data_IF_153235722853
#
_entry.id   IF_153235722853
#
_cell.length_a   1.000
_cell.length_b   1.000
_cell.length_c   1.000
_cell.angle_alpha   90.00
_cell.angle_beta   90.00
_cell.angle_gamma   90.00
#
_symmetry.space_group_name_H-M   'P 1'
#
loop_
_entity.id
_entity.type
_entity.pdbx_description
1 polymer ?
#
# COMPACT_ATOMS: atom_id res chain seq x y z
N UNK A 1 -0.65 -3.46 30.59
CA UNK A 1 -0.39 -2.92 31.42
C UNK A 1 -0.03 -1.64 30.91
N UNK A 2 0.32 -0.79 32.23
CA UNK A 2 0.69 0.66 31.53
C UNK A 2 1.98 1.20 31.10
N UNK A 3 2.12 2.94 30.85
CA UNK A 3 3.89 2.71 30.51
C UNK A 3 3.59 2.88 28.81
N UNK A 4 3.81 4.09 28.18
CA UNK A 4 3.95 5.06 27.91
C UNK A 4 5.45 5.24 26.94
N UNK A 5 4.94 5.82 25.66
CA UNK A 5 5.84 6.05 24.88
C UNK A 5 6.15 8.01 24.34
N UNK A 6 7.11 8.24 23.56
CA UNK A 6 7.43 9.49 23.86
C UNK A 6 6.74 10.54 23.03
N UNK A 7 6.31 11.73 23.44
CA UNK A 7 5.33 12.63 22.46
C UNK A 7 6.24 13.34 21.50
N UNK A 8 5.63 13.86 20.71
CA UNK A 8 6.48 14.79 19.83
C UNK A 8 6.45 16.05 20.20
N UNK A 9 7.89 16.04 20.28
CA UNK A 9 8.24 17.89 21.01
C UNK A 9 7.75 19.02 21.03
N UNK A 10 7.07 19.27 22.19
CA UNK A 10 5.97 20.52 22.36
C UNK A 10 4.69 20.38 22.01
N UNK A 11 4.21 19.42 20.51
CA UNK A 11 3.43 19.93 19.97
C UNK A 11 1.80 18.40 20.54
N UNK A 12 0.84 19.02 20.09
CA UNK A 12 -0.51 18.19 20.78
C UNK A 12 -1.76 18.67 19.67
N UNK A 13 -3.15 17.32 19.74
CA UNK A 13 -4.25 18.13 19.02
C UNK A 13 -4.75 18.87 19.90
N UNK A 14 -5.51 19.75 19.68
CA UNK A 14 -6.33 20.62 20.44
C UNK A 14 -7.67 20.55 20.76
N UNK A 15 -8.31 19.97 18.83
CA UNK A 15 -10.07 19.76 18.77
C UNK A 15 -9.53 19.00 17.43
N UNK A 16 -10.34 18.36 17.22
CA UNK A 16 -11.49 17.49 16.16
C UNK A 16 -12.73 17.34 15.82
N UNK A 17 -13.38 16.71 14.79
CA UNK A 17 -14.14 16.46 13.94
C UNK A 17 -14.27 15.30 13.66
N UNK A 18 -15.69 14.32 14.11
CA UNK A 18 -16.01 12.87 13.67
C UNK A 18 -16.65 13.50 12.49
N UNK A 19 -16.56 12.39 11.52
CA UNK A 19 -16.86 12.64 10.05
C UNK A 19 -16.61 11.40 9.22
N UNK A 20 -17.27 10.53 9.42
CA UNK A 20 -17.75 9.24 8.49
C UNK A 20 -19.44 9.50 7.56
N UNK A 21 -19.47 8.72 6.01
CA UNK A 21 -20.33 9.04 5.79
C UNK A 21 -21.27 7.54 6.73
N UNK A 22 -21.53 7.78 7.29
CA UNK A 22 -22.44 6.53 7.98
C UNK A 22 -24.00 6.55 7.11
N UNK A 23 -24.27 4.76 7.62
CA UNK A 23 -25.38 4.36 7.06
C UNK A 23 -25.91 3.79 8.44
N UNK A 24 -27.02 5.01 8.68
CA UNK A 24 -28.35 4.95 9.58
C UNK A 24 -29.37 3.60 8.88
N UNK A 25 -29.15 2.62 9.53
CA UNK A 25 -30.39 1.52 9.06
C UNK A 25 -31.20 1.09 10.07
N UNK A 26 -31.88 2.15 10.31
CA UNK A 26 -33.04 1.93 11.15
C UNK A 26 -34.63 0.75 11.12
N UNK A 27 -34.79 0.29 11.93
CA UNK A 27 -35.71 -0.81 11.16
C UNK A 27 -36.77 -0.04 10.80
N UNK A 28 -37.13 -0.51 9.75
CA UNK A 28 -38.23 -0.31 8.87
C UNK A 28 -38.17 1.29 8.37
N UNK A 29 -36.74 2.31 8.11
CA UNK A 29 -36.86 3.05 7.59
C UNK A 29 -36.36 2.81 6.20
N UNK A 30 -36.32 3.48 5.02
CA UNK A 30 -35.83 3.43 3.21
C UNK A 30 -34.99 4.53 3.42
N UNK A 31 -35.23 5.58 4.14
CA UNK A 31 -34.10 7.03 4.34
C UNK A 31 -32.65 6.51 4.93
N UNK A 32 -31.87 7.20 4.11
CA UNK A 32 -30.29 7.71 4.77
C UNK A 32 -30.86 8.72 5.27
N UNK A 33 -30.12 8.75 6.59
CA UNK A 33 -30.20 10.29 7.06
C UNK A 33 -28.39 10.86 7.04
N UNK A 34 -28.32 12.06 6.43
CA UNK A 34 -26.74 12.84 6.19
C UNK A 34 -26.07 12.47 7.63
N UNK A 35 -24.90 12.64 7.68
CA UNK A 35 -23.51 12.66 9.17
C UNK A 35 -23.87 13.87 9.55
N UNK A 36 -24.53 14.50 10.77
CA UNK A 36 -24.17 15.62 11.49
C UNK A 36 -22.55 15.69 11.79
N UNK A 37 -21.77 16.51 11.21
CA UNK A 37 -20.42 16.61 11.90
C UNK A 37 -19.98 16.81 13.31
N UNK A 38 -19.04 16.14 14.29
CA UNK A 38 -19.73 16.06 15.49
C UNK A 38 -18.44 17.00 15.94
N UNK A 39 -17.88 18.10 16.49
CA UNK A 39 -16.54 18.42 17.57
C UNK A 39 -16.44 17.64 18.63
N UNK A 40 -15.26 17.21 18.94
CA UNK A 40 -14.45 16.92 20.05
C UNK A 40 -13.31 17.60 20.62
N UNK A 41 -13.15 18.03 21.73
CA UNK A 41 -11.99 18.56 22.66
C UNK A 41 -10.53 17.67 22.58
N UNK A 42 -9.76 17.48 22.26
CA UNK A 42 -8.52 17.33 22.07
C UNK A 42 -7.59 17.73 23.47
N UNK A 43 -6.88 17.35 23.68
CA UNK A 43 -5.82 17.45 24.56
C UNK A 43 -5.68 18.64 24.97
N UNK A 44 -5.34 19.29 26.40
CA UNK A 44 -4.30 20.67 26.43
C UNK A 44 -2.96 20.85 26.96
N UNK A 45 -2.52 19.28 26.79
CA UNK A 45 -1.42 19.60 26.82
C UNK A 45 -0.49 18.59 26.01
N UNK A 46 0.91 17.92 25.99
CA UNK A 46 1.61 16.54 24.98
C UNK A 46 1.30 15.35 25.95
N UNK A 47 1.22 15.13 26.99
CA UNK A 47 1.41 13.96 28.09
C UNK A 47 -0.17 13.45 28.70
N UNK A 48 -1.06 14.42 29.00
CA UNK A 48 -2.45 13.85 29.16
C UNK A 48 -3.42 13.18 28.27
N UNK A 49 -3.51 12.07 28.00
CA UNK A 49 -4.37 11.36 26.69
C UNK A 49 -5.81 11.91 27.80
N UNK A 50 -6.56 12.39 26.47
CA UNK A 50 -8.12 12.71 26.99
C UNK A 50 -8.93 11.77 26.06
N UNK A 51 -10.26 11.28 27.27
CA UNK A 51 -10.90 10.08 26.34
C UNK A 51 -12.09 11.01 25.85
N UNK A 52 -12.65 11.13 24.21
CA UNK A 52 -14.05 11.69 24.38
C UNK A 52 -15.01 10.97 24.07
N UNK A 53 -16.10 10.66 24.44
CA UNK A 53 -17.27 9.75 25.02
C UNK A 53 -17.74 10.56 23.82
N UNK A 54 -18.64 9.38 22.75
CA UNK A 54 -19.48 9.80 22.13
C UNK A 54 -20.80 9.80 22.71
N UNK A 55 -21.72 10.77 22.33
CA UNK A 55 -22.80 10.88 23.09
C UNK A 55 -24.01 10.48 23.07
N UNK A 56 -24.13 8.89 21.64
CA UNK A 56 -25.05 7.94 21.66
C UNK A 56 -23.80 6.95 21.20
N UNK A 57 -24.02 5.36 21.45
CA UNK A 57 -22.78 4.38 20.97
C UNK A 57 -22.96 4.07 19.24
N UNK A 58 -22.13 4.37 18.52
CA UNK A 58 -22.13 4.89 17.35
C UNK A 58 -21.35 2.76 16.75
N UNK A 59 -22.55 3.33 15.45
CA UNK A 59 -22.18 1.87 14.50
C UNK A 59 -21.03 2.43 13.54
N UNK A 60 -19.78 1.49 13.62
CA UNK A 60 -19.27 1.66 12.45
C UNK A 60 -18.16 0.61 12.10
N UNK A 61 -18.16 0.42 10.78
CA UNK A 61 -17.11 -0.42 9.95
C UNK A 61 -15.76 0.81 9.39
N UNK A 62 -15.92 2.04 9.39
CA UNK A 62 -14.74 2.69 9.36
C UNK A 62 -15.32 4.44 10.61
N UNK A 63 -14.17 4.31 11.23
CA UNK A 63 -14.04 5.59 11.91
C UNK A 63 -13.49 6.30 10.78
N UNK A 64 -13.81 8.04 10.81
CA UNK A 64 -12.95 8.57 10.24
C UNK A 64 -12.98 10.46 11.28
N UNK A 65 -11.38 10.79 11.54
CA UNK A 65 -11.09 11.98 12.24
C UNK A 65 -10.72 12.77 11.53
N UNK A 66 -11.21 14.08 11.57
CA UNK A 66 -10.23 14.89 10.92
C UNK A 66 -10.04 16.26 12.58
N UNK A 67 -8.42 15.83 11.89
CA UNK A 67 -7.94 17.28 13.33
C UNK A 67 -8.77 18.83 12.18
N UNK A 68 -8.66 19.42 13.75
CA UNK A 68 -9.29 20.50 13.37
C UNK A 68 -8.15 21.74 13.78
N UNK A 69 -7.60 21.73 15.06
CA UNK A 69 -7.31 22.66 15.63
C UNK A 69 -5.89 21.83 16.58
N UNK A 70 -4.60 22.40 16.33
CA UNK A 70 -3.60 21.96 17.29
C UNK A 70 -2.01 22.89 17.50
N UNK A 71 -1.65 22.47 18.57
CA UNK A 71 -0.15 23.28 19.16
C UNK A 71 0.89 22.92 18.81
N UNK A 72 2.13 23.50 18.15
CA UNK A 72 2.97 23.35 17.52
C UNK A 72 2.42 22.45 16.09
N UNK A 73 2.96 21.00 15.30
CA UNK A 73 3.38 20.33 14.59
C UNK A 73 1.93 19.32 14.54
N UNK A 74 1.43 19.08 13.88
CA UNK A 74 -0.06 18.16 13.44
C UNK A 74 0.61 16.45 13.97
N UNK A 75 0.11 16.74 15.09
CA UNK A 75 0.19 14.88 15.86
C UNK A 75 -1.23 14.13 16.18
N UNK A 76 -1.73 13.36 16.17
CA UNK A 76 -2.44 12.99 16.93
C UNK A 76 -2.18 10.99 17.21
N UNK A 77 -2.42 11.00 18.41
CA UNK A 77 -2.61 9.30 18.42
C UNK A 77 -3.96 9.12 19.63
N UNK A 78 -4.72 8.39 18.94
CA UNK A 78 -5.82 7.71 19.20
C UNK A 78 -5.99 6.01 19.32
N UNK A 79 -6.87 5.76 20.19
CA UNK A 79 -7.36 4.34 20.42
C UNK A 79 -8.92 4.68 20.61
N UNK A 80 -9.69 3.15 19.97
CA UNK A 80 -11.26 3.64 19.62
C UNK A 80 -11.49 2.32 20.72
N UNK A 81 -12.58 2.79 21.78
CA UNK A 81 -13.42 1.88 22.98
C UNK A 81 -14.32 1.54 22.27
N UNK A 82 -14.61 0.00 22.56
CA UNK A 82 -16.03 -0.06 22.04
C UNK A 82 -16.43 -2.03 22.74
N UNK A 83 -17.69 -2.29 22.37
CA UNK A 83 -18.09 -3.32 23.44
C UNK A 83 -18.76 -4.32 21.73
N UNK A 84 -18.76 -5.85 22.35
CA UNK A 84 -19.07 -6.58 21.84
C UNK A 84 -21.29 -6.48 22.31
N UNK A 85 -21.94 -7.07 21.23
CA UNK A 85 -23.20 -6.43 21.75
C UNK A 85 -24.53 -7.61 22.23
N UNK A 86 -24.02 -9.16 21.94
CA UNK A 86 -24.66 -10.03 22.12
C UNK A 86 -25.13 -10.00 23.48
N UNK A 87 -24.30 -8.50 24.79
CA UNK A 87 -24.11 -8.82 26.37
C UNK A 87 -24.78 -7.44 27.00
N UNK A 88 -25.26 -7.79 27.83
CA UNK A 88 -25.43 -6.08 28.43
C UNK A 88 -24.05 -5.90 29.11
N UNK A 89 -23.88 -4.74 28.62
CA UNK A 89 -22.40 -4.30 29.13
C UNK A 89 -22.63 -3.71 30.50
N UNK A 90 -22.19 -5.15 31.53
CA UNK A 90 -22.05 -5.18 32.75
C UNK A 90 -20.46 -5.03 33.65
N UNK A 91 -19.75 -3.93 32.96
CA UNK A 91 -18.68 -3.22 34.47
C UNK A 91 -17.22 -3.28 33.29
N UNK A 92 -16.09 -3.31 34.10
CA UNK A 92 -14.82 -3.18 33.47
C UNK A 92 -14.18 -4.55 33.12
N UNK A 93 -13.73 -4.96 32.15
CA UNK A 93 -12.86 -5.87 31.53
C UNK A 93 -13.04 -6.09 29.90
N UNK A 94 -11.80 -6.22 29.48
CA UNK A 94 -11.49 -6.81 28.12
C UNK A 94 -11.35 -6.53 27.03
N UNK A 95 -10.17 -6.29 26.38
CA UNK A 95 -9.69 -5.68 25.00
C UNK A 95 -10.74 -6.62 23.94
N UNK A 96 -11.00 -6.26 22.85
CA UNK A 96 -11.75 -7.25 22.18
C UNK A 96 -11.28 -8.12 21.25
N UNK A 97 -12.24 -9.54 21.18
CA UNK A 97 -11.79 -10.48 20.11
C UNK A 97 -13.07 -10.52 19.45
N UNK A 98 -12.45 -10.79 18.03
CA UNK A 98 -13.80 -10.83 16.77
C UNK A 98 -14.57 -9.09 16.82
N UNK A 99 -15.19 -8.99 15.69
CA UNK A 99 -15.40 -8.19 15.71
C UNK A 99 -17.35 -8.05 15.31
N UNK A 100 -18.57 -7.41 15.98
CA UNK A 100 -19.60 -7.47 15.76
C UNK A 100 -20.36 -6.76 16.41
N UNK A 101 -21.58 -5.91 16.05
CA UNK A 101 -22.28 -4.44 16.72
C UNK A 101 -23.32 -3.91 16.17
N UNK A 102 -23.99 -3.52 17.26
CA UNK A 102 -25.59 -2.93 17.64
C UNK A 102 -26.46 -3.68 18.52
N UNK A 103 -26.94 -2.99 19.59
CA UNK A 103 -27.31 -1.39 19.61
C UNK A 103 -29.06 -1.69 20.03
N UNK A 104 -29.69 -0.54 20.61
CA UNK A 104 -31.12 -0.46 20.85
C UNK A 104 -31.63 0.95 20.38
N UNK A 105 -33.04 1.17 19.83
CA UNK A 105 -33.55 2.57 19.76
C UNK A 105 -34.10 3.33 20.96
N UNK A 106 -34.84 4.64 20.75
CA UNK A 106 -35.43 4.94 19.46
C UNK A 106 -35.85 6.79 19.92
N UNK A 107 -36.06 7.83 19.49
CA UNK A 107 -37.41 7.60 18.43
C UNK A 107 -37.26 8.96 17.55
N UNK A 108 -38.45 9.23 16.93
CA UNK A 108 -39.30 10.73 16.10
C UNK A 108 -38.42 11.89 15.02
N UNK A 109 -38.81 12.01 14.39
CA UNK A 109 -38.98 12.38 13.02
C UNK A 109 -38.72 14.17 12.51
N UNK A 110 -37.95 14.25 11.37
CA UNK A 110 -38.03 15.07 10.22
C UNK A 110 -36.81 14.62 8.89
N UNK A 111 -36.95 14.36 7.63
CA UNK A 111 -37.65 15.93 7.02
C UNK A 111 -36.75 16.74 6.45
N UNK A 112 -35.86 16.35 5.23
CA UNK A 112 -36.34 17.07 4.03
C UNK A 112 -35.52 16.31 2.68
N UNK A 113 -35.27 16.84 1.47
CA UNK A 113 -35.86 16.44 0.41
C UNK A 113 -33.92 16.11 -0.65
N UNK A 114 -34.07 14.82 -1.19
CA UNK A 114 -33.32 14.59 -2.21
C UNK A 114 -33.29 14.59 -3.86
N UNK A 115 -32.56 15.56 -4.62
CA UNK A 115 -32.34 15.56 -5.59
C UNK A 115 -31.44 15.85 -6.77
N UNK A 116 -30.08 16.40 -6.10
CA UNK A 116 -29.04 16.79 -6.69
C UNK A 116 -28.33 15.49 -6.60
N UNK A 117 -27.85 14.65 -5.48
CA UNK A 117 -26.77 13.60 -5.57
C UNK A 117 -27.27 11.81 -6.42
N UNK A 118 -28.61 12.28 -6.78
CA UNK A 118 -28.80 10.73 -7.87
C UNK A 118 -27.47 10.37 -8.57
N UNK A 119 -27.01 11.67 -9.45
CA UNK A 119 -26.39 11.52 -10.86
C UNK A 119 -25.41 11.26 -10.48
N UNK A 120 -24.42 11.64 -9.01
CA UNK A 120 -22.82 11.64 -8.80
C UNK A 120 -22.96 9.34 -8.72
N UNK A 121 -23.72 9.20 -7.63
CA UNK A 121 -23.43 7.45 -6.88
C UNK A 121 -23.67 6.57 -8.41
N UNK A 122 -24.23 7.07 -9.52
CA UNK A 122 -24.70 5.96 -10.65
C UNK A 122 -23.06 5.60 -11.22
N UNK A 123 -22.06 6.06 -11.24
CA UNK A 123 -20.67 6.04 -11.54
C UNK A 123 -19.99 5.03 -10.56
N UNK A 124 -19.92 5.03 -9.48
CA UNK A 124 -19.11 4.74 -8.26
C UNK A 124 -19.97 3.40 -8.26
N UNK A 125 -21.19 2.93 -7.97
CA UNK A 125 -21.58 1.60 -8.05
C UNK A 125 -21.17 0.72 -8.90
N UNK A 126 -20.75 0.63 -10.04
CA UNK A 126 -20.29 -0.34 -10.82
C UNK A 126 -19.40 -0.93 -10.47
N UNK A 127 -18.31 -0.36 -9.58
CA UNK A 127 -17.09 -1.03 -9.30
C UNK A 127 -16.96 -1.49 -7.36
N UNK A 128 -17.77 -1.22 -6.77
CA UNK A 128 -17.98 -1.42 -5.37
C UNK A 128 -18.61 -3.08 -4.84
N UNK A 129 -17.67 -3.76 -4.82
CA UNK A 129 -18.09 -4.96 -4.39
C UNK A 129 -18.44 -5.00 -3.27
N UNK A 130 -19.69 -5.71 -3.26
CA UNK A 130 -20.25 -4.99 -1.47
C UNK A 130 -19.95 -6.27 -0.60
N UNK A 131 -18.63 -5.74 -0.25
CA UNK A 131 -17.78 -6.66 0.93
C UNK A 131 -18.56 -7.48 1.82
N UNK A 132 -19.22 -8.63 1.94
CA UNK A 132 -19.53 -9.26 2.77
C UNK A 132 -18.86 -10.47 3.20
N UNK A 133 -17.60 -10.32 2.27
CA UNK A 133 -16.20 -11.21 2.38
C UNK A 133 -15.36 -11.49 3.98
N UNK A 134 -15.55 -13.10 4.12
CA UNK A 134 -15.11 -13.28 5.51
C UNK A 134 -13.40 -13.33 5.53
N UNK A 135 -12.73 -12.07 5.24
CA UNK A 135 -11.56 -12.15 4.90
C UNK A 135 -10.68 -11.64 6.46
N UNK A 136 -9.53 -12.52 6.46
CA UNK A 136 -8.56 -12.24 7.55
C UNK A 136 -7.94 -11.16 7.74
N UNK A 137 -9.31 -9.75 8.03
CA UNK A 137 -8.35 -8.54 8.13
C UNK A 137 -7.67 -8.05 9.05
N UNK A 138 -6.49 -8.36 9.08
CA UNK A 138 -5.40 -8.36 10.13
C UNK A 138 -3.85 -8.44 10.25
N UNK A 139 -3.20 -7.18 11.05
CA UNK A 139 -1.28 -7.70 10.51
C UNK A 139 -1.24 -9.61 10.82
N UNK A 140 -0.27 -10.17 9.98
CA UNK A 140 -0.03 -11.50 9.99
C UNK A 140 1.74 -11.67 10.09
N UNK A 141 1.89 -11.89 11.51
CA UNK A 141 3.59 -12.56 11.79
C UNK A 141 3.40 -13.75 10.30
N UNK A 142 5.06 -14.06 10.42
CA UNK A 142 5.47 -14.86 9.32
C UNK A 142 4.99 -16.21 9.33
N UNK A 143 4.72 -16.46 10.45
CA UNK A 143 3.87 -18.27 10.61
C UNK A 143 2.66 -18.14 10.10
N UNK A 144 1.38 -17.08 10.63
CA UNK A 144 0.17 -17.08 10.16
C UNK A 144 0.41 -16.37 9.22
N UNK A 145 1.30 -15.71 8.12
CA UNK A 145 1.05 -15.55 6.37
C UNK A 145 1.32 -16.84 6.25
N UNK A 146 2.20 -17.72 6.52
CA UNK A 146 2.30 -19.12 5.68
C UNK A 146 1.19 -19.99 6.07
N UNK A 147 0.50 -19.60 6.97
CA UNK A 147 -0.82 -20.77 7.39
C UNK A 147 -1.85 -20.04 6.38
N UNK A 148 -2.19 -18.69 5.76
CA UNK A 148 -2.84 -18.63 5.23
C UNK A 148 -2.66 -18.23 3.59
N UNK A 149 -1.72 -18.46 3.42
CA UNK A 149 -0.82 -18.85 1.85
C UNK A 149 -1.44 -20.66 1.91
N UNK A 150 -1.23 -21.49 3.27
CA UNK A 150 -1.46 -22.71 2.80
C UNK A 150 -2.76 -23.25 2.99
N UNK A 151 -3.75 -22.23 3.66
CA UNK A 151 -4.99 -22.18 3.52
C UNK A 151 -6.09 -22.19 2.19
N UNK A 152 -5.06 -20.77 1.91
CA UNK A 152 -5.63 -20.32 0.45
C UNK A 152 -5.16 -21.34 -0.97
N UNK A 153 -4.55 -22.05 -0.60
CA UNK A 153 -3.62 -23.18 -1.50
C UNK A 153 -4.79 -24.50 -1.42
N UNK A 154 -4.63 -25.15 -0.32
CA UNK A 154 -5.97 -25.59 -0.19
C UNK A 154 -7.55 -25.73 -0.49
N UNK A 155 -7.70 -24.49 -0.41
CA UNK A 155 -9.07 -24.10 -0.95
C UNK A 155 -9.19 -24.08 -2.35
N UNK A 156 -8.37 -23.58 -3.02
CA UNK A 156 -7.93 -23.18 -4.34
C UNK A 156 -6.65 -24.00 -5.05
N UNK A 157 -6.36 -25.55 -4.77
CA UNK A 157 -5.08 -25.92 -5.28
C UNK A 157 -5.47 -26.34 -6.74
N UNK A 158 -6.36 -26.21 -7.37
CA UNK A 158 -6.49 -26.57 -9.08
C UNK A 158 -5.81 -25.34 -9.57
N UNK A 159 -5.79 -24.32 -9.05
CA UNK A 159 -5.47 -22.19 -9.86
C UNK A 159 -4.26 -21.94 -8.90
N UNK A 160 -3.83 -22.65 -7.74
CA UNK A 160 -2.85 -21.90 -6.72
C UNK A 160 -1.74 -22.94 -6.34
N UNK A 161 -0.46 -21.96 -6.44
CA UNK A 161 0.88 -22.75 -6.27
C UNK A 161 1.55 -21.81 -5.07
N UNK A 162 1.96 -22.67 -4.09
CA UNK A 162 2.75 -21.96 -3.35
C UNK A 162 4.54 -22.13 -3.57
N UNK A 163 5.22 -21.17 -3.80
CA UNK A 163 6.78 -21.57 -3.49
C UNK A 163 7.03 -20.67 -3.29
N UNK A 164 8.73 -21.15 -3.02
CA UNK A 164 9.80 -19.98 -2.58
C UNK A 164 10.65 -19.32 -3.88
N UNK A 165 10.99 -17.98 -3.52
CA UNK A 165 12.34 -17.31 -4.44
C UNK A 165 13.39 -18.20 -3.78
N UNK A 166 13.93 -17.65 -2.66
CA UNK A 166 14.83 -18.25 -1.74
C UNK A 166 14.38 -18.25 -0.21
N UNK A 167 15.67 -17.95 0.44
CA UNK A 167 15.48 -17.58 1.98
C UNK A 167 15.90 -15.66 2.32
N UNK A 168 15.92 -15.56 3.50
CA UNK A 168 16.20 -14.29 3.94
C UNK A 168 18.09 -14.73 4.65
N UNK A 169 18.15 -13.98 5.17
CA UNK A 169 19.73 -13.98 6.48
C UNK A 169 18.83 -15.39 7.38
N UNK A 170 18.10 -15.09 7.79
CA UNK A 170 17.79 -15.42 9.06
C UNK A 170 17.31 -16.79 9.02
N UNK A 171 17.13 -16.98 7.53
CA UNK A 171 16.78 -18.29 6.87
C UNK A 171 15.32 -18.45 7.00
N UNK A 172 14.14 -17.49 6.75
CA UNK A 172 12.85 -17.57 6.56
C UNK A 172 12.79 -17.92 5.36
N UNK A 173 11.66 -18.17 4.75
CA UNK A 173 11.87 -18.34 3.24
C UNK A 173 10.86 -17.32 2.49
N UNK A 174 11.27 -16.79 1.66
CA UNK A 174 10.42 -15.53 0.68
C UNK A 174 9.41 -16.42 -0.13
N UNK A 175 8.40 -16.86 0.65
CA UNK A 175 7.28 -16.94 0.21
C UNK A 175 6.76 -16.18 -1.00
N UNK A 176 5.99 -16.68 -2.20
CA UNK A 176 5.05 -16.25 -2.72
C UNK A 176 4.23 -17.34 -3.29
N UNK A 177 3.02 -16.93 -4.10
CA UNK A 177 2.01 -17.60 -4.33
C UNK A 177 2.14 -17.42 -5.38
N UNK A 178 1.94 -18.32 -6.83
CA UNK A 178 1.05 -18.04 -8.29
C UNK A 178 0.12 -18.35 -7.98
N UNK A 179 -1.36 -18.21 -9.28
CA UNK A 179 -2.21 -17.93 -9.80
C UNK A 179 -2.42 -18.31 -11.22
N UNK A 180 -3.02 -19.01 -11.43
CA UNK A 180 -3.51 -19.29 -12.70
C UNK A 180 -3.97 -20.66 -13.19
N UNK A 181 -4.85 -20.68 -14.02
CA UNK A 181 -5.85 -22.09 -14.62
C UNK A 181 -4.42 -23.49 -14.28
N UNK A 182 -3.41 -23.20 -14.90
CA UNK A 182 -1.74 -24.56 -14.94
C UNK A 182 -1.23 -23.88 -14.63
N UNK A 183 -0.94 -24.09 -12.87
CA UNK A 183 -0.53 -23.66 -11.58
C UNK A 183 0.81 -24.03 -12.01
N UNK A 184 2.03 -23.79 -12.53
CA UNK A 184 3.37 -24.48 -12.19
C UNK A 184 4.08 -24.66 -13.86
N UNK A 185 3.20 -25.01 -14.77
CA UNK A 185 4.42 -24.19 -16.23
C UNK A 185 3.92 -22.62 -16.41
N UNK A 186 4.70 -23.10 -17.33
CA UNK A 186 4.46 -21.08 -18.44
C UNK A 186 3.57 -21.80 -19.82
N UNK A 187 2.59 -20.94 -20.22
CA UNK A 187 2.03 -21.18 -21.70
C UNK A 187 2.42 -19.91 -22.59
N UNK A 188 2.28 -20.35 -23.49
CA UNK A 188 3.04 -19.50 -24.85
C UNK A 188 2.36 -18.62 -25.35
N UNK A 189 2.05 -17.46 -24.44
CA UNK A 189 0.72 -16.54 -25.36
C UNK A 189 0.16 -15.69 -23.46
N UNK A 190 0.17 -16.79 -22.40
CA UNK A 190 -0.10 -16.02 -21.15
C UNK A 190 1.10 -15.17 -20.52
N UNK A 191 0.70 -13.97 -20.11
CA UNK A 191 1.41 -12.98 -19.78
C UNK A 191 2.15 -13.67 -18.08
N UNK A 192 3.15 -12.80 -17.40
CA UNK A 192 3.19 -13.17 -16.33
C UNK A 192 3.40 -12.09 -15.61
N UNK A 193 2.67 -12.21 -14.80
CA UNK A 193 2.52 -10.19 -13.51
C UNK A 193 3.03 -10.85 -12.67
N UNK A 194 3.52 -9.73 -11.79
CA UNK A 194 4.10 -10.10 -10.39
C UNK A 194 2.96 -8.89 -9.47
N UNK A 195 2.85 -9.31 -7.94
CA UNK A 195 3.15 -7.84 -7.44
C UNK A 195 3.92 -8.64 -6.00
N UNK A 196 5.03 -7.23 -5.39
CA UNK A 196 5.93 -7.46 -4.57
C UNK A 196 5.33 -6.68 -3.52
N UNK A 197 5.74 -6.90 -1.91
CA UNK A 197 5.66 -6.31 -1.13
C UNK A 197 6.24 -6.39 0.18
N UNK A 198 6.30 -5.51 0.60
CA UNK A 198 7.54 -5.41 1.98
C UNK A 198 8.90 -5.95 2.17
N UNK A 199 9.48 -4.74 0.78
CA UNK A 199 10.81 -4.55 0.58
C UNK A 199 11.79 -3.93 1.78
N UNK A 200 10.91 -2.91 2.13
CA UNK A 200 11.03 -3.01 3.92
C UNK A 200 9.83 -3.59 4.57
N UNK A 201 10.45 -3.82 5.52
CA UNK A 201 9.51 -5.48 6.75
C UNK A 201 8.63 -3.98 7.53
N UNK A 202 8.76 -3.15 7.44
CA UNK A 202 8.03 -2.11 8.15
C UNK A 202 7.18 -1.57 7.58
N UNK A 203 6.58 -1.72 6.04
CA UNK A 203 6.44 -1.22 5.16
C UNK A 203 4.99 -2.13 5.15
N UNK A 204 3.99 -2.41 6.24
CA UNK A 204 3.29 -3.58 6.44
C UNK A 204 2.16 -3.50 5.21
N UNK A 205 1.51 -2.46 4.87
CA UNK A 205 0.47 -2.27 4.25
C UNK A 205 0.03 -2.87 3.18
N UNK A 206 1.18 -3.13 2.18
CA UNK A 206 1.16 -3.74 1.37
C UNK A 206 1.38 -5.47 1.43
N UNK A 207 1.87 -5.74 2.38
CA UNK A 207 2.30 -7.16 3.22
C UNK A 207 0.40 -7.83 2.96
N UNK A 208 0.00 -7.12 3.62
CA UNK A 208 -1.46 -7.69 4.16
C UNK A 208 -2.81 -7.73 3.05
N UNK A 209 -2.52 -6.05 1.99
CA UNK A 209 -3.29 -6.45 0.40
C UNK A 209 -2.91 -7.16 -0.30
N UNK A 210 -1.52 -7.61 -0.21
CA UNK A 210 -1.56 -9.32 -1.19
C UNK A 210 -1.63 -10.52 -0.33
N UNK A 211 -2.02 -10.70 0.83
CA UNK A 211 -2.46 -11.29 1.55
C UNK A 211 -4.01 -11.69 1.65
N UNK A 212 -4.77 -10.01 1.28
CA UNK A 212 -6.12 -9.93 1.04
C UNK A 212 -6.60 -10.84 -0.28
N UNK A 213 -5.46 -10.13 -1.49
CA UNK A 213 -5.48 -10.41 -2.55
C UNK A 213 -5.62 -11.71 -3.00
N UNK A 214 -4.51 -12.56 -2.50
CA UNK A 214 -4.77 -14.02 -2.46
C UNK A 214 -6.41 -15.20 -2.21
N UNK A 215 -6.74 -14.23 -0.85
CA UNK A 215 -8.23 -14.87 -0.61
C UNK A 215 -9.27 -14.76 -1.57
N UNK A 216 -9.35 -13.38 -1.52
CA UNK A 216 -10.14 -12.64 -3.17
C UNK A 216 -10.25 -13.39 -4.43
N UNK A 217 -9.12 -13.28 -5.10
CA UNK A 217 -8.68 -14.32 -5.92
C UNK A 217 -9.34 -15.87 -6.03
N UNK A 218 -9.09 -16.32 -5.04
CA UNK A 218 -9.68 -17.34 -4.65
C UNK A 218 -11.03 -17.82 -4.77
N UNK A 219 -11.85 -16.88 -3.73
CA UNK A 219 -12.95 -17.39 -3.34
C UNK A 219 -13.47 -16.96 -4.77
N UNK A 220 -13.58 -15.49 -5.41
CA UNK A 220 -14.34 -15.14 -6.41
C UNK A 220 -14.22 -15.98 -7.79
N UNK A 221 -12.76 -16.58 -7.92
CA UNK A 221 -13.15 -17.59 -8.67
C UNK A 221 -14.26 -18.96 -8.80
N UNK A 222 -13.86 -19.22 -7.44
CA UNK A 222 -14.44 -20.26 -7.20
C UNK A 222 -16.33 -20.12 -7.16
N UNK A 223 -16.99 -19.21 -6.91
CA UNK A 223 -18.13 -18.42 -6.50
C UNK A 223 -18.31 -18.33 -8.41
N UNK A 224 -17.77 -17.85 -9.16
CA UNK A 224 -17.73 -18.07 -10.67
C UNK A 224 -17.96 -16.25 -11.12
N UNK A 225 -17.04 -15.04 -10.46
CA UNK A 225 -17.21 -14.14 -10.90
C UNK A 225 -16.24 -14.21 -12.44
N UNK A 226 -16.90 -13.92 -13.60
CA UNK A 226 -16.34 -13.84 -15.10
C UNK A 226 -15.19 -12.79 -15.21
N UNK A 227 -14.84 -11.96 -14.47
CA UNK A 227 -13.92 -11.47 -14.31
C UNK A 227 -12.61 -11.89 -13.69
N UNK A 228 -12.66 -12.39 -12.26
CA UNK A 228 -11.56 -12.82 -11.91
C UNK A 228 -11.43 -14.06 -12.82
N UNK A 229 -12.19 -15.45 -13.13
CA UNK A 229 -11.89 -16.40 -13.78
C UNK A 229 -11.25 -16.29 -15.29
N UNK A 230 -11.27 -14.61 -16.17
CA UNK A 230 -10.82 -14.75 -16.91
C UNK A 230 -8.93 -14.07 -16.50
N UNK A 231 -9.35 -12.88 -15.80
CA UNK A 231 -7.49 -12.69 -15.04
C UNK A 231 -6.63 -14.03 -14.84
N UNK A 232 -7.28 -15.79 -14.16
CA UNK A 232 -6.82 -16.08 -14.17
C UNK A 232 -6.57 -17.16 -14.73
N UNK A 233 -7.06 -17.38 -15.98
CA UNK A 233 -6.90 -18.38 -17.00
C UNK A 233 -6.26 -17.27 -18.39
N UNK A 234 -6.10 -15.78 -18.19
CA UNK A 234 -5.69 -15.23 -19.22
C UNK A 234 -4.09 -14.79 -18.91
N UNK A 235 -3.58 -14.43 -17.66
CA UNK A 235 -2.43 -13.99 -17.06
C UNK A 235 -1.88 -14.86 -15.71
N UNK A 236 -0.72 -15.11 -15.92
CA UNK A 236 0.00 -16.00 -14.44
C UNK A 236 0.64 -15.02 -13.76
N UNK A 237 -0.28 -15.35 -12.50
CA UNK A 237 0.09 -14.26 -11.38
C UNK A 237 0.87 -14.25 -10.34
N UNK A 238 2.51 -14.10 -10.28
CA UNK A 238 2.78 -14.24 -8.98
C UNK A 238 2.58 -12.84 -7.19
N UNK A 239 2.02 -13.53 -6.69
CA UNK A 239 2.00 -12.36 -5.58
C UNK A 239 3.39 -12.86 -4.13
N UNK A 240 3.77 -11.92 -4.44
CA UNK A 240 5.18 -12.10 -3.25
C UNK A 240 4.61 -11.57 -1.95
N UNK A 241 4.50 -11.35 -0.63
CA UNK A 241 3.63 -10.79 0.78
C UNK A 241 4.83 -10.15 1.39
N UNK A 242 6.01 -10.61 1.32
CA UNK A 242 7.04 -10.09 2.19
C UNK A 242 8.37 -10.23 1.83
N UNK A 243 9.31 -9.68 1.00
CA UNK A 243 10.21 -9.78 0.29
C UNK A 243 11.55 -9.78 1.53
N UNK A 244 11.65 -8.99 2.84
CA UNK A 244 12.61 -8.67 4.18
C UNK A 244 11.27 -9.14 5.09
N UNK A 245 11.02 -10.78 5.40
CA UNK A 245 10.42 -11.05 6.21
C UNK A 245 11.11 -11.27 8.20
N UNK A 246 12.60 -10.80 7.23
CA UNK A 246 13.25 -10.67 9.05
C UNK A 246 12.88 -9.65 9.46
N UNK A 247 13.42 -8.40 8.43
CA UNK A 247 12.82 -6.91 9.00
C UNK A 247 11.19 -6.86 9.66
N UNK A 248 10.02 -7.31 8.49
CA UNK A 248 9.03 -7.62 8.90
C UNK A 248 8.77 -8.07 10.92
N UNK A 249 9.39 -9.15 10.83
CA UNK A 249 9.51 -9.76 12.16
C UNK A 249 10.09 -8.78 13.62
N UNK A 250 11.27 -7.65 13.13
CA UNK A 250 11.62 -7.30 13.95
C UNK A 250 10.32 -5.92 14.18
N UNK A 251 10.23 -5.54 13.23
CA UNK A 251 8.95 -4.10 13.16
C UNK A 251 7.37 -5.10 14.18
N UNK A 252 7.36 -5.65 13.49
CA UNK A 252 5.94 -6.48 14.49
C UNK A 252 6.08 -7.04 15.99
N UNK A 253 7.14 -7.59 16.22
CA UNK A 253 7.94 -7.49 17.65
C UNK A 253 7.32 -6.02 18.73
N UNK A 254 8.06 -5.10 17.98
CA UNK A 254 7.25 -4.18 18.90
C UNK A 254 6.45 -3.69 18.60
N UNK A 255 5.79 -3.37 16.92
CA UNK A 255 4.90 -2.80 16.68
C UNK A 255 4.63 -1.21 16.55
N UNK A 256 3.50 -1.00 15.59
CA UNK A 256 4.10 0.62 14.97
C UNK A 256 3.76 1.73 16.50
N UNK A 257 3.73 1.24 17.79
CA UNK A 257 3.34 2.29 19.26
C UNK A 257 4.78 2.31 19.69
N UNK A 258 5.75 1.34 19.09
CA UNK A 258 7.26 1.65 19.67
C UNK A 258 8.30 1.51 18.50
N UNK A 259 7.66 0.82 17.14
CA UNK A 259 8.83 1.57 16.18
C UNK A 259 9.30 3.00 15.98
N UNK A 260 10.61 3.05 15.75
CA UNK A 260 11.03 4.57 14.78
C UNK A 260 10.93 3.99 13.32
N UNK A 261 10.95 5.06 12.58
CA UNK A 261 11.02 4.58 11.19
C UNK A 261 12.16 4.08 10.48
N UNK A 262 13.22 3.61 10.86
CA UNK A 262 13.91 2.57 10.63
C UNK A 262 14.17 1.07 11.11
N UNK A 263 13.07 0.88 11.98
CA UNK A 263 13.31 -0.29 13.02
C UNK A 263 12.54 -1.52 11.70
N UNK A 264 13.57 -2.06 11.46
CA UNK A 264 13.01 -3.35 10.77
C UNK A 264 12.72 -3.07 8.88
N UNK A 265 13.36 -1.66 8.56
CA UNK A 265 13.41 -1.35 7.14
C UNK A 265 14.64 -2.12 6.42
N UNK A 266 15.43 -2.60 6.85
CA UNK A 266 17.02 -3.18 6.50
C UNK A 266 16.86 -4.53 6.45
N UNK A 267 17.66 -5.17 6.00
CA UNK A 267 17.48 -6.84 6.27
C UNK A 267 17.97 -6.79 7.66
N UNK A 268 18.13 -8.16 7.49
CA UNK A 268 19.57 -9.19 9.38
C UNK A 268 21.04 -8.40 8.68
N UNK A 269 21.36 -8.67 7.59
CA UNK A 269 22.39 -8.27 7.52
C UNK A 269 22.45 -6.41 7.45
N UNK A 270 22.11 -5.97 7.23
CA UNK A 270 21.49 -4.27 7.20
C UNK A 270 21.66 -3.51 5.88
N UNK A 271 21.72 -4.36 4.97
CA UNK A 271 21.24 -4.11 3.15
C UNK A 271 19.56 -3.11 3.14
N UNK A 272 20.15 -2.56 2.94
CA UNK A 272 18.31 -1.81 1.90
C UNK A 272 18.07 -2.99 0.65
N UNK A 273 17.02 -3.16 0.68
CA UNK A 273 16.50 -3.62 -0.64
C UNK A 273 16.50 -3.39 -1.66
N UNK A 274 16.05 -1.91 -1.49
CA UNK A 274 15.71 -0.75 -2.30
C UNK A 274 17.21 -0.76 -3.25
N UNK A 275 18.13 -0.24 -2.49
CA UNK A 275 19.41 0.35 -2.86
C UNK A 275 20.34 -0.57 -2.98
N UNK A 276 20.23 -1.92 -3.11
CA UNK A 276 20.92 -3.02 -3.22
C UNK A 276 20.92 -3.96 -4.38
N UNK A 277 19.92 -3.12 -5.21
CA UNK A 277 20.18 -3.93 -6.64
C UNK A 277 21.13 -3.32 -7.46
N UNK A 278 21.68 -3.87 -8.51
CA UNK A 278 22.68 -3.44 -9.79
C UNK A 278 22.39 -2.30 -10.30
N UNK A 279 22.85 -1.13 -9.99
CA UNK A 279 22.83 0.02 -10.61
C UNK A 279 23.36 0.15 -12.42
N UNK A 280 22.26 -0.42 -13.38
CA UNK A 280 22.40 -0.35 -14.69
C UNK A 280 22.32 0.92 -15.23
N UNK A 281 21.64 2.48 -14.50
CA UNK A 281 21.29 3.31 -15.19
C UNK A 281 22.87 4.20 -15.53
N UNK A 282 23.58 4.31 -14.90
CA UNK A 282 24.67 4.54 -14.76
C UNK A 282 25.60 4.13 -16.20
N UNK A 283 25.43 2.42 -16.30
CA UNK A 283 25.88 1.78 -17.29
C UNK A 283 25.08 2.31 -18.42
N UNK A 284 23.81 2.04 -18.59
CA UNK A 284 23.28 2.84 -19.97
C UNK A 284 23.20 3.94 -19.97
N UNK A 285 23.42 4.68 -19.81
CA UNK A 285 23.33 6.55 -19.89
C UNK A 285 25.19 6.67 -20.13
N UNK A 286 26.00 6.06 -19.46
CA UNK A 286 27.21 6.49 -20.24
C UNK A 286 27.36 5.45 -21.73
N UNK A 287 26.60 4.80 -21.75
CA UNK A 287 26.65 4.00 -23.06
C UNK A 287 25.96 4.91 -24.08
N UNK A 288 24.98 5.83 -24.20
CA UNK A 288 24.24 6.26 -24.69
C UNK A 288 25.52 7.70 -25.05
N UNK A 289 26.07 8.50 -24.24
CA UNK A 289 26.57 9.68 -24.29
C UNK A 289 27.94 9.08 -25.38
N UNK A 290 28.01 7.68 -25.14
CA UNK A 290 29.07 7.69 -26.12
C UNK A 290 29.02 6.79 -27.49
N UNK A 291 27.68 7.07 -27.88
CA UNK A 291 26.67 6.80 -28.66
C UNK A 291 27.17 5.14 -29.26
N UNK A 292 27.16 4.09 -28.35
CA UNK A 292 27.34 2.91 -28.09
C UNK A 292 26.13 2.04 -28.37
N UNK A 293 25.00 2.82 -27.72
CA UNK A 293 23.41 1.97 -27.82
C UNK A 293 23.04 2.19 -29.37
N UNK A 294 22.30 1.02 -30.19
CA UNK A 294 21.97 -0.10 -29.47
C UNK A 294 23.27 -1.13 -30.21
N UNK A 295 24.23 -0.51 -30.71
CA UNK A 295 25.64 -1.49 -31.67
C UNK A 295 26.38 -1.94 -30.82
N UNK A 296 26.53 -1.60 -29.97
CA UNK A 296 27.81 -1.94 -28.59
C UNK A 296 27.20 -2.65 -27.38
N UNK A 297 26.17 -1.72 -26.97
CA UNK A 297 25.64 -1.62 -26.00
C UNK A 297 24.19 -2.09 -25.77
N UNK A 298 23.00 -2.80 -25.87
CA UNK A 298 21.95 -3.12 -26.18
C UNK A 298 21.40 -1.96 -25.18
N UNK A 299 20.27 -1.61 -25.57
CA UNK A 299 18.98 -0.86 -24.66
C UNK A 299 18.17 -1.59 -23.41
N UNK A 300 18.20 -2.87 -23.71
CA UNK A 300 17.42 -3.79 -22.87
C UNK A 300 18.41 -4.90 -23.00
N UNK A 301 17.81 -5.83 -21.58
CA UNK A 301 18.42 -6.92 -21.20
C UNK A 301 20.37 -6.84 -21.35
N UNK A 302 20.42 -5.85 -20.51
CA UNK A 302 21.68 -5.34 -19.72
C UNK A 302 22.40 -5.90 -18.92
N UNK A 303 23.80 -6.86 -19.27
CA UNK A 303 24.34 -7.94 -18.18
C UNK A 303 24.12 -7.48 -16.69
N UNK A 304 23.95 -8.18 -15.68
CA UNK A 304 24.61 -7.87 -14.28
C UNK A 304 25.47 -7.46 -14.27
N UNK A 305 26.48 -6.88 -13.64
CA UNK A 305 27.68 -6.31 -13.16
C UNK A 305 28.26 -7.54 -12.61
N UNK A 306 29.81 -8.17 -12.77
CA UNK A 306 30.74 -9.38 -12.74
C UNK A 306 30.47 -9.19 -11.16
N UNK A 307 30.73 -8.10 -10.51
CA UNK A 307 30.72 -7.91 -9.41
C UNK A 307 29.93 -8.25 -8.18
N UNK A 308 28.04 -8.43 -9.04
CA UNK A 308 27.10 -9.14 -8.17
C UNK A 308 27.42 -10.30 -8.20
N UNK A 309 28.01 -11.28 -9.67
CA UNK A 309 28.00 -12.16 -9.60
C UNK A 309 29.05 -13.14 -8.99
N UNK A 310 29.82 -12.34 -8.46
CA UNK A 310 30.65 -13.05 -7.13
C UNK A 310 29.61 -13.77 -5.78
N UNK A 311 29.74 -14.91 -5.35
CA UNK A 311 29.59 -15.53 -4.17
C UNK A 311 29.99 -14.62 -2.92
N UNK A 312 30.90 -13.83 -2.97
CA UNK A 312 31.95 -12.87 -2.38
C UNK A 312 31.24 -11.80 -2.03
N UNK A 313 30.55 -10.96 -3.10
CA UNK A 313 29.90 -9.68 -3.42
C UNK A 313 28.85 -9.49 -2.04
N UNK A 314 28.74 -7.96 -1.62
CA UNK A 314 28.09 -7.30 -0.63
C UNK A 314 27.13 -6.94 -1.26
N UNK A 315 25.92 -8.19 -1.44
CA UNK A 315 24.68 -8.17 -1.91
C UNK A 315 23.73 -8.99 -0.95
N UNK A 316 22.99 -8.76 -0.40
CA UNK A 316 21.61 -9.36 0.32
C UNK A 316 21.00 -10.57 -0.37
N UNK A 317 21.00 -11.64 0.67
CA UNK A 317 20.48 -13.13 -0.06
C UNK A 317 19.11 -12.86 -0.44
N UNK A 318 18.11 -11.68 0.18
CA UNK A 318 17.02 -11.70 -0.51
C UNK A 318 17.04 -10.91 -2.25
N UNK A 319 17.97 -9.86 -2.40
CA UNK A 319 17.87 -9.49 -3.78
C UNK A 319 18.48 -9.94 -4.77
N UNK A 320 19.44 -11.24 -3.85
CA UNK A 320 20.22 -12.46 -4.62
C UNK A 320 19.07 -13.55 -5.12
N UNK A 321 17.61 -13.75 -4.11
CA UNK A 321 16.99 -14.46 -4.10
C UNK A 321 15.70 -13.69 -5.45
N UNK A 322 15.46 -12.32 -5.49
CA UNK A 322 14.47 -11.62 -6.20
C UNK A 322 15.10 -11.69 -7.53
N UNK A 323 16.39 -11.52 -7.92
CA UNK A 323 16.73 -11.53 -9.32
C UNK A 323 17.20 -12.92 -10.09
N UNK A 324 17.49 -13.89 -9.06
CA UNK A 324 17.39 -15.29 -9.33
C UNK A 324 15.71 -15.60 -9.78
N UNK A 325 15.36 -15.11 -9.27
CA UNK A 325 13.15 -15.46 -10.01
C UNK A 325 13.11 -14.63 -11.04
N UNK A 326 13.41 -12.99 -11.19
CA UNK A 326 13.60 -11.94 -12.06
C UNK A 326 13.78 -12.52 -13.59
N UNK A 327 15.69 -13.60 -13.81
CA UNK A 327 15.09 -14.34 -14.47
C UNK A 327 15.08 -15.59 -14.87
N UNK A 328 14.16 -15.98 -14.04
CA UNK A 328 13.49 -17.48 -14.44
C UNK A 328 12.42 -17.14 -15.13
N UNK A 329 11.67 -16.35 -14.63
CA UNK A 329 9.94 -15.75 -14.92
C UNK A 329 9.77 -14.94 -15.85
N UNK A 330 9.34 -14.71 -17.10
CA UNK A 330 8.74 -13.83 -18.12
C UNK A 330 8.14 -12.82 -17.87
N UNK A 331 8.42 -12.06 -16.83
CA UNK A 331 7.64 -10.62 -16.37
C UNK A 331 7.46 -9.93 -17.37
N UNK A 332 5.97 -9.66 -17.92
CA UNK A 332 5.87 -8.84 -18.94
C UNK A 332 5.32 -7.05 -17.90
N UNK A 333 4.35 -7.15 -16.69
CA UNK A 333 4.30 -6.64 -15.76
C UNK A 333 4.03 -6.88 -14.24
N UNK A 334 4.46 -5.89 -13.55
CA UNK A 334 4.25 -5.89 -11.93
C UNK A 334 4.36 -4.78 -11.46
N UNK A 335 4.00 -4.39 -10.47
CA UNK A 335 4.24 -3.26 -9.00
C UNK A 335 4.68 -3.77 -8.16
N UNK A 336 5.78 -3.08 -7.33
CA UNK A 336 5.98 -3.13 -5.49
C UNK A 336 5.32 -2.32 -4.81
N UNK A 337 4.60 -2.68 -3.56
CA UNK A 337 3.95 -2.17 -2.68
C UNK A 337 4.57 -1.67 -1.50
N UNK A 338 4.77 -0.26 -1.56
CA UNK A 338 5.98 0.37 -0.35
C UNK A 338 4.73 1.00 0.59
N UNK A 339 5.23 1.50 1.21
CA UNK A 339 4.28 2.65 2.34
C UNK A 339 5.26 3.75 2.59
N UNK A 340 4.53 4.82 3.54
CA UNK A 340 5.03 6.17 4.10
C UNK A 340 4.42 7.09 3.04
N UNK A 341 4.29 6.77 2.12
CA UNK A 341 3.77 7.93 1.60
C UNK A 341 2.42 7.64 0.02
N UNK A 342 1.54 8.32 -0.39
CA UNK A 342 0.85 8.28 -1.44
C UNK A 342 0.68 8.51 -2.49
N UNK A 343 1.21 7.76 -3.60
CA UNK A 343 1.80 8.19 -4.65
C UNK A 343 1.79 6.78 -5.69
N UNK A 344 2.38 6.94 -6.90
CA UNK A 344 2.08 5.90 -7.49
C UNK A 344 3.77 6.24 -8.30
N UNK A 345 4.59 5.56 -8.14
CA UNK A 345 6.33 6.03 -8.93
C UNK A 345 5.88 4.98 -9.83
N UNK A 346 6.97 5.67 -10.92
CA UNK A 346 7.52 4.69 -11.85
C UNK A 346 9.26 4.97 -12.64
N UNK A 347 9.30 4.30 -12.87
CA UNK A 347 10.68 4.57 -13.56
C UNK A 347 11.30 5.70 -14.31
N UNK A 348 11.94 6.40 -14.57
CA UNK A 348 13.69 6.45 -13.90
C UNK A 348 13.20 6.60 -12.73
N UNK A 349 14.09 5.76 -10.96
CA UNK A 349 13.99 6.40 -9.87
C UNK A 349 14.89 7.11 -9.34
N UNK A 350 15.86 6.88 -10.45
CA UNK A 350 17.40 7.67 -10.22
C UNK A 350 17.27 8.88 -11.38
N UNK A 351 17.66 10.27 -10.93
CA UNK A 351 17.83 10.82 -11.71
C UNK A 351 19.05 11.22 -12.36
N UNK A 352 19.32 11.41 -13.80
CA UNK A 352 20.10 11.58 -15.07
C UNK A 352 21.04 12.75 -14.20
N UNK A 353 22.42 12.54 -14.76
CA UNK A 353 23.14 14.23 -14.04
C UNK A 353 23.07 14.75 -15.79
N UNK A 354 22.75 16.54 -15.50
CA UNK A 354 22.66 17.13 -17.01
C UNK A 354 23.91 17.33 -17.24
N UNK A 355 24.44 17.13 -18.35
CA UNK A 355 25.46 17.76 -19.40
C UNK A 355 25.63 19.65 -19.07
N UNK A 356 26.81 19.85 -19.38
CA UNK A 356 27.08 21.14 -19.28
C UNK A 356 26.42 21.53 -20.40
N UNK A 357 26.00 21.46 -21.36
CA UNK A 357 25.63 21.87 -22.18
C UNK A 357 23.77 21.65 -22.51
N UNK A 358 23.87 21.06 -21.70
CA UNK A 358 21.96 20.69 -20.85
C UNK A 358 21.95 22.16 -19.84
N UNK A 359 22.86 22.01 -19.06
CA UNK A 359 22.81 23.11 -17.70
C UNK A 359 23.01 24.56 -18.19
N UNK A 360 23.32 24.75 -19.57
CA UNK A 360 23.35 26.14 -20.08
C UNK A 360 22.01 26.08 -20.74
N UNK A 361 21.79 25.59 -21.24
CA UNK A 361 20.59 25.39 -22.01
C UNK A 361 19.14 25.66 -21.37
N UNK A 362 19.14 25.03 -19.78
CA UNK A 362 17.65 25.28 -18.57
C UNK A 362 18.40 26.51 -17.90
N UNK A 363 19.65 27.20 -18.22
CA UNK A 363 19.72 28.50 -17.67
C UNK A 363 19.70 29.03 -18.47
N UNK A 364 19.16 29.05 -19.96
CA UNK A 364 19.47 30.62 -20.93
C UNK A 364 17.50 30.00 -20.90
N UNK A 365 16.58 29.28 -20.67
CA UNK A 365 15.53 28.92 -20.69
C UNK A 365 14.70 29.70 -19.72
N UNK A 366 15.23 29.11 -18.23
CA UNK A 366 14.77 30.17 -16.99
C UNK A 366 15.01 31.56 -17.06
N UNK A 367 16.03 32.33 -17.89
CA UNK A 367 16.55 33.50 -18.11
C UNK A 367 15.95 33.96 -18.90
N UNK A 368 14.78 33.45 -19.63
CA UNK A 368 14.17 33.98 -20.83
C UNK A 368 12.26 33.95 -20.10
N UNK A 369 12.11 33.19 -19.04
CA UNK A 369 10.76 32.95 -18.30
C UNK A 369 10.13 31.76 -19.29
N UNK A 370 11.13 30.86 -19.79
CA UNK A 370 10.27 29.63 -20.41
C UNK A 370 10.51 28.72 -19.31
N UNK A 371 8.87 28.15 -18.76
CA UNK A 371 8.56 27.45 -17.91
C UNK A 371 9.60 25.93 -18.05
N UNK A 372 10.22 25.25 -16.52
CA UNK A 372 11.02 24.22 -16.56
C UNK A 372 10.85 22.84 -16.97
N UNK A 373 9.34 22.32 -17.44
CA UNK A 373 8.90 21.06 -17.92
C UNK A 373 9.18 20.90 -19.34
N UNK A 374 9.87 21.98 -20.11
CA UNK A 374 10.83 21.73 -21.49
C UNK A 374 12.06 20.70 -21.14
N UNK A 375 12.75 20.86 -20.01
CA UNK A 375 13.73 20.52 -19.23
C UNK A 375 13.48 18.81 -18.56
N UNK A 376 12.64 18.45 -18.90
CA UNK A 376 12.14 17.08 -18.39
C UNK A 376 12.37 16.19 -18.81
N UNK A 377 12.07 16.07 -20.51
CA UNK A 377 12.36 15.41 -21.40
C UNK A 377 13.18 14.33 -21.57
N UNK A 378 14.41 15.09 -20.95
CA UNK A 378 16.05 14.51 -21.15
C UNK A 378 15.99 13.18 -19.81
N UNK A 379 15.37 13.38 -19.32
CA UNK A 379 14.58 12.07 -17.82
C UNK A 379 13.82 11.24 -18.17
N UNK A 380 13.50 11.27 -19.52
CA UNK A 380 12.10 10.37 -19.15
C UNK A 380 12.47 9.28 -20.09
N UNK A 381 11.68 7.97 -19.33
CA UNK A 381 12.27 6.45 -20.33
C UNK A 381 11.29 6.16 -21.68
N UNK A 382 12.26 5.51 -22.24
CA UNK A 382 11.32 5.63 -23.81
C UNK A 382 10.06 5.37 -23.86
N UNK A 383 9.74 4.32 -22.88
CA UNK A 383 8.42 4.18 -22.36
C UNK A 383 7.68 4.73 -21.59
N UNK A 384 7.58 6.16 -21.23
CA UNK A 384 7.01 7.03 -20.68
C UNK A 384 5.62 7.74 -20.56
N UNK A 385 5.36 7.36 -21.91
CA UNK A 385 3.86 7.33 -21.89
C UNK A 385 3.07 6.31 -21.70
N UNK A 386 3.36 4.79 -21.51
CA UNK A 386 3.09 3.96 -21.14
C UNK A 386 2.94 3.64 -19.93
N UNK A 387 4.22 3.95 -19.03
CA UNK A 387 4.75 4.03 -17.41
C UNK A 387 3.40 4.98 -16.65
N UNK A 388 3.47 5.86 -17.50
CA UNK A 388 2.21 6.94 -17.24
C UNK A 388 1.28 6.76 -17.29
N UNK A 389 0.87 6.23 -18.46
CA UNK A 389 -0.85 5.10 -18.09
C UNK A 389 -0.38 4.36 -16.76
N UNK A 390 -0.04 3.23 -17.16
CA UNK A 390 0.03 2.49 -15.90
C UNK A 390 -0.64 2.98 -14.89
N UNK A 391 0.46 4.19 -14.55
CA UNK A 391 0.75 4.22 -12.84
C UNK A 391 -0.78 5.58 -12.53
N UNK A 392 -1.52 6.05 -14.00
CA UNK A 392 -2.72 6.31 -14.19
C UNK A 392 -4.21 5.59 -13.39
N UNK A 393 -3.89 4.06 -14.55
CA UNK A 393 -4.78 3.27 -14.18
C UNK A 393 -5.06 2.75 -13.03
N UNK A 394 -3.76 2.76 -11.89
CA UNK A 394 -4.19 2.51 -10.67
C UNK A 394 -4.21 3.41 -9.81
N UNK A 395 -3.38 4.87 -9.83
CA UNK A 395 -4.02 6.12 -9.37
C UNK A 395 -5.36 5.89 -9.64
N UNK A 396 -6.38 6.03 -10.34
CA UNK A 396 -7.30 6.27 -10.57
C UNK A 396 -8.82 5.43 -10.09
N UNK A 397 -8.35 4.14 -9.91
CA UNK A 397 -8.82 3.35 -9.00
C UNK A 397 -9.10 3.59 -7.41
N UNK A 398 -7.87 3.95 -7.24
CA UNK A 398 -7.51 4.26 -5.75
C UNK A 398 -8.39 5.43 -5.45
N UNK A 399 -9.40 5.07 -4.96
CA UNK A 399 -10.50 6.43 -4.05
C UNK A 399 -9.99 7.68 -3.61
N UNK A 400 -8.74 7.68 -2.98
CA UNK A 400 -8.32 8.92 -3.01
C UNK A 400 -7.13 9.79 -3.51
N UNK A 401 -6.47 8.71 -4.15
CA UNK A 401 -5.01 8.80 -4.87
C UNK A 401 -4.78 10.09 -6.06
N UNK A 402 -5.88 10.27 -6.49
CA UNK A 402 -6.07 11.51 -7.58
C UNK A 402 -6.59 12.53 -6.84
N UNK A 403 -6.84 12.60 -5.31
CA UNK A 403 -6.94 13.92 -4.65
C UNK A 403 -5.54 14.49 -4.21
N UNK A 404 -5.60 16.14 -4.86
CA UNK A 404 -4.14 16.77 -4.71
C UNK A 404 -4.17 17.22 -3.55
N UNK A 405 -5.29 17.98 -3.08
CA UNK A 405 -5.36 18.63 -1.75
C UNK A 405 -5.53 17.20 -0.35
N UNK A 406 -4.70 16.37 -0.56
CA UNK A 406 -4.74 15.61 0.25
C UNK A 406 -3.10 14.80 -0.05
N UNK A 407 -2.14 15.53 0.39
CA UNK A 407 -0.89 15.08 0.54
C UNK A 407 -0.26 14.58 1.47
N UNK A 408 0.44 13.83 1.59
CA UNK A 408 1.15 12.70 2.62
C UNK A 408 1.27 13.68 4.35
N UNK A 409 1.02 12.39 4.89
CA UNK A 409 0.68 13.12 6.52
C UNK A 409 1.93 13.75 7.01
N UNK A 410 3.09 13.78 6.21
CA UNK A 410 3.98 14.44 6.66
C UNK A 410 5.01 15.63 5.45
N UNK A 411 4.18 14.89 4.12
CA UNK A 411 4.61 16.08 2.73
C UNK A 411 4.04 17.57 3.27
N UNK A 412 4.90 18.57 2.07
CA UNK A 412 4.19 19.78 1.56
C UNK A 412 3.73 19.36 -0.15
N UNK A 413 3.11 19.72 -0.24
CA UNK A 413 2.57 19.42 -1.87
C UNK A 413 3.81 19.80 -2.75
N UNK A 414 3.71 18.17 -3.27
CA UNK A 414 4.95 18.02 -3.98
C UNK A 414 4.33 18.24 -5.75
N UNK A 415 2.85 18.43 -5.49
CA UNK A 415 2.16 18.25 -7.04
C UNK A 415 1.89 19.48 -7.16
N UNK A 416 1.73 20.89 -6.36
CA UNK A 416 1.17 22.06 -6.82
C UNK A 416 -0.11 22.34 -7.27
N UNK A 417 -1.13 21.54 -6.91
CA UNK A 417 -1.94 21.42 -7.42
C UNK A 417 -2.97 21.08 -8.97
N UNK A 418 -1.96 20.65 -9.42
CA UNK A 418 -2.27 20.12 -10.76
C UNK A 418 -3.42 18.83 -10.50
#
# INVERSE_FOLDING_TARGET
MRKWWAPCPGSWLCSHCLGGGWALRGAGSTALRPASLQTFHGNVDKDTPVLSELPEPVVARFIRIYPLTWNGSLCMRLEVLGCPVARECGGLAGALRRGEVLGWASQHPAKDNPASLAAVYSYYAQNEVVATDDLDFRHHSYKDMRQLMKVVNEECPTITRTYSLGKSSRGLKIYAMEISDNPGEHELGEPEFRYTAGIHGNEVLGRELLLLLMQYLCREYRDGNPRVRSLVQDTRIHLVPSLNPDGYEVAAQMGSEFGNWALGLWTEEGFDIFEDFPDLNSVLWGAEERKWVPYRVPNNNLPIPERYLSPDATVSTEVRAIIAWMEKNPFVLGANLNGGERLVSYPYDMARTPTQEQLLAAAMAAARGEDEDDVSEAQETPDHAIFRWLAISFASAHLTLTEPYRGGCQAQDYTGGM
#
